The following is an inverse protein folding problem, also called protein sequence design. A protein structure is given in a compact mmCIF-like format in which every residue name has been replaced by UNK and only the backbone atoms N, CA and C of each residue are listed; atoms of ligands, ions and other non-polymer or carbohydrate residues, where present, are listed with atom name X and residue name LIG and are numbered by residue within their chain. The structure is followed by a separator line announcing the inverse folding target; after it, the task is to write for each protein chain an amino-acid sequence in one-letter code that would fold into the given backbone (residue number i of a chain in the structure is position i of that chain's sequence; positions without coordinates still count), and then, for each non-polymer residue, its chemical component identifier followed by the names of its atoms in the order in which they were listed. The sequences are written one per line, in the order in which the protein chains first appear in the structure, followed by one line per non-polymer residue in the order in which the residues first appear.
data_IF_524819244061
#
_entry.id   IF_524819244061
#
_cell.length_a   1.000
_cell.length_b   1.000
_cell.length_c   1.000
_cell.angle_alpha   90.00
_cell.angle_beta   90.00
_cell.angle_gamma   90.00
#
_symmetry.space_group_name_H-M   'P 1'
#
loop_
_entity.id
_entity.type
_entity.pdbx_description
1 polymer ?
#
# COMPACT_ATOMS: atom_id res chain seq x y z
N UNK A 1 -0.78 -35.57 4.00
CA UNK A 1 0.72 -35.79 3.22
C UNK A 1 1.25 -34.27 3.40
N UNK A 2 0.91 -33.49 3.40
CA UNK A 2 2.00 -31.74 4.24
C UNK A 2 1.14 -32.07 5.63
N UNK A 3 0.83 -32.43 5.72
CA UNK A 3 0.56 -32.24 7.65
C UNK A 3 0.80 -33.46 8.37
N UNK A 4 1.12 -34.23 7.31
CA UNK A 4 1.92 -35.77 7.48
C UNK A 4 3.81 -35.07 7.84
N UNK A 5 3.65 -34.66 7.78
CA UNK A 5 5.71 -33.94 7.16
C UNK A 5 6.08 -35.26 6.22
N UNK A 6 5.37 -35.72 5.18
CA UNK A 6 5.92 -36.26 4.63
C UNK A 6 6.35 -35.47 3.47
N UNK A 7 6.26 -34.07 3.12
CA UNK A 7 6.67 -33.41 2.33
C UNK A 7 6.93 -31.84 3.01
N UNK A 8 7.61 -31.24 2.70
CA UNK A 8 8.35 -30.05 3.83
C UNK A 8 7.56 -28.51 3.04
N UNK A 9 7.12 -29.14 2.12
CA UNK A 9 6.32 -27.73 1.36
C UNK A 9 5.93 -27.70 0.14
N UNK A 10 4.69 -27.34 0.05
CA UNK A 10 3.92 -26.99 -1.83
C UNK A 10 3.28 -25.54 -1.61
N UNK A 11 4.47 -25.11 -2.59
CA UNK A 11 4.49 -23.55 -3.11
C UNK A 11 4.46 -23.25 -4.65
N UNK A 12 3.53 -22.47 -5.16
CA UNK A 12 3.34 -22.27 -6.35
C UNK A 12 5.02 -21.23 -6.81
N UNK A 13 5.61 -21.41 -8.25
CA UNK A 13 6.29 -20.75 -8.42
C UNK A 13 5.66 -19.55 -9.17
N UNK A 14 6.97 -18.32 -8.87
CA UNK A 14 6.80 -17.29 -9.59
C UNK A 14 7.13 -17.26 -10.69
N UNK A 15 6.58 -16.28 -11.85
CA UNK A 15 6.66 -16.54 -13.16
C UNK A 15 8.38 -15.53 -13.38
N UNK A 16 8.96 -15.68 -12.43
CA UNK A 16 10.42 -15.36 -12.69
C UNK A 16 11.43 -13.95 -11.47
N UNK A 17 12.23 -13.63 -12.12
CA UNK A 17 12.84 -12.65 -11.72
C UNK A 17 11.98 -11.28 -11.38
N UNK A 18 12.21 -10.19 -10.44
CA UNK A 18 11.21 -9.53 -10.14
C UNK A 18 12.26 -7.82 -10.46
N UNK A 19 13.72 -8.44 -10.45
CA UNK A 19 13.92 -7.04 -11.01
C UNK A 19 14.11 -6.78 -12.52
N UNK A 20 13.92 -5.75 -12.64
CA UNK A 20 13.52 -4.96 -14.16
C UNK A 20 14.99 -4.38 -14.28
N UNK A 21 15.40 -4.97 -16.03
CA UNK A 21 16.39 -4.35 -16.42
C UNK A 21 16.28 -2.84 -17.55
N UNK A 22 17.26 -2.76 -17.77
CA UNK A 22 17.00 -1.56 -18.28
C UNK A 22 16.47 -1.81 -19.82
N UNK A 23 16.75 -3.03 -20.76
CA UNK A 23 15.61 -3.10 -21.71
C UNK A 23 14.72 -3.73 -21.84
N UNK A 24 14.12 -3.85 -20.98
CA UNK A 24 12.47 -4.19 -20.29
C UNK A 24 11.79 -3.16 -19.72
N UNK A 25 12.24 -2.24 -19.23
CA UNK A 25 12.26 -0.54 -19.00
C UNK A 25 11.92 -0.48 -20.37
N UNK A 26 12.65 -0.31 -21.40
CA UNK A 26 12.71 0.52 -22.99
C UNK A 26 11.17 -0.55 -23.22
N UNK A 27 11.30 -1.64 -23.35
CA UNK A 27 10.30 -2.44 -23.32
C UNK A 27 9.03 -2.83 -22.71
N UNK A 28 8.58 -2.17 -22.29
CA UNK A 28 7.32 -2.76 -21.21
C UNK A 28 6.84 -3.58 -21.81
N UNK A 29 6.51 -3.68 -22.76
CA UNK A 29 5.53 -5.15 -23.52
C UNK A 29 6.27 -6.66 -22.98
N UNK A 30 7.62 -6.21 -22.75
CA UNK A 30 8.01 -7.89 -23.00
C UNK A 30 8.18 -7.75 -20.85
N UNK A 31 8.00 -6.92 -20.62
CA UNK A 31 7.96 -7.36 -18.52
C UNK A 31 6.64 -8.44 -17.94
N UNK A 32 7.41 -9.01 -17.21
CA UNK A 32 6.51 -10.32 -16.83
C UNK A 32 5.82 -9.26 -16.01
N UNK A 33 4.21 -10.35 -15.11
CA UNK A 33 3.70 -9.42 -14.05
C UNK A 33 4.31 -9.32 -12.73
N UNK A 34 5.11 -10.01 -12.54
CA UNK A 34 5.77 -9.55 -11.41
C UNK A 34 6.89 -8.64 -11.13
N UNK A 35 7.27 -8.39 -12.60
CA UNK A 35 7.96 -6.97 -12.52
C UNK A 35 7.24 -5.88 -13.24
N UNK A 36 6.02 -5.78 -13.60
CA UNK A 36 5.16 -4.89 -13.77
C UNK A 36 4.81 -4.12 -12.31
N UNK A 37 4.19 -5.27 -11.69
CA UNK A 37 3.78 -5.48 -10.29
C UNK A 37 4.61 -4.72 -9.19
N UNK A 38 5.89 -4.68 -9.28
CA UNK A 38 7.35 -4.31 -9.05
C UNK A 38 7.35 -2.90 -9.02
N UNK A 39 7.51 -2.67 -10.54
CA UNK A 39 7.97 -1.39 -11.18
C UNK A 39 6.79 -0.33 -11.15
N UNK A 40 5.19 -0.45 -10.90
CA UNK A 40 4.02 0.20 -11.17
C UNK A 40 3.62 0.14 -9.89
N UNK A 41 3.75 -0.46 -8.96
CA UNK A 41 3.22 -0.48 -7.24
C UNK A 41 3.99 -0.62 -6.24
N UNK A 42 4.75 -1.72 -6.60
CA UNK A 42 5.46 -1.81 -5.13
C UNK A 42 6.79 -1.61 -5.15
N UNK A 43 6.81 -0.31 -5.27
CA UNK A 43 8.22 0.74 -5.11
C UNK A 43 7.89 1.72 -4.11
N UNK A 44 8.58 2.09 -3.59
CA UNK A 44 8.85 3.61 -2.66
C UNK A 44 8.06 4.85 -3.54
N UNK A 45 9.44 4.74 -4.79
CA UNK A 45 8.32 6.01 -5.67
C UNK A 45 7.17 5.78 -6.05
N UNK A 46 6.69 4.71 -6.42
CA UNK A 46 5.07 4.95 -6.32
C UNK A 46 4.12 5.20 -5.48
N UNK A 47 4.25 5.24 -4.16
CA UNK A 47 3.71 5.63 -2.97
C UNK A 47 2.26 6.35 -4.05
N UNK A 48 2.22 7.58 -4.18
CA UNK A 48 1.72 8.61 -4.87
C UNK A 48 0.63 8.01 -5.89
N UNK A 49 0.75 7.16 -6.24
CA UNK A 49 0.00 6.13 -7.08
C UNK A 49 -1.20 5.29 -6.81
N UNK A 50 -2.15 5.41 -7.72
CA UNK A 50 -3.35 4.64 -7.17
C UNK A 50 -2.81 3.41 -7.63
N UNK A 51 -3.57 2.85 -6.13
CA UNK A 51 -2.95 1.12 -6.51
C UNK A 51 -3.39 0.05 -7.49
N UNK A 52 -3.14 -0.50 -8.12
CA UNK A 52 -3.83 -1.19 -9.51
C UNK A 52 -4.26 -2.32 -9.24
N UNK A 53 -5.57 -2.73 -8.41
CA UNK A 53 -6.01 -3.80 -7.45
C UNK A 53 -6.12 -4.68 -8.54
N UNK A 54 -6.78 -4.85 -10.01
CA UNK A 54 -7.31 -5.97 -11.11
C UNK A 54 -5.68 -6.60 -11.56
N UNK A 55 -4.61 -5.96 -11.54
CA UNK A 55 -3.32 -6.43 -11.52
C UNK A 55 -2.72 -7.33 -10.27
N UNK A 56 -3.32 -6.96 -9.21
CA UNK A 56 -2.88 -7.93 -7.69
C UNK A 56 -3.58 -8.96 -8.09
N UNK A 57 -5.19 -8.47 -8.16
CA UNK A 57 -6.03 -9.92 -8.19
C UNK A 57 -6.00 -10.62 -9.81
N UNK A 58 -5.04 -10.65 -10.51
CA UNK A 58 -4.82 -11.46 -11.41
C UNK A 58 -3.52 -12.29 -11.17
N UNK A 59 -2.61 -11.84 -10.32
CA UNK A 59 -1.20 -12.43 -9.89
C UNK A 59 -1.60 -12.95 -9.09
N UNK A 60 -1.77 -12.54 -7.80
CA UNK A 60 -2.23 -12.66 -6.42
C UNK A 60 -3.32 -13.41 -6.06
N UNK A 61 -4.55 -13.82 -6.56
CA UNK A 61 -5.86 -13.84 -6.13
C UNK A 61 -6.48 -12.91 -6.03
N UNK A 62 -8.06 -13.11 -5.58
CA UNK A 62 -8.62 -12.48 -5.06
C UNK A 62 -8.92 -11.94 -3.47
N UNK A 63 -8.40 -13.18 -2.79
CA UNK A 63 -8.05 -12.73 -1.41
C UNK A 63 -7.26 -12.13 -1.06
N UNK A 64 -5.88 -11.81 -1.85
CA UNK A 64 -5.12 -10.73 -1.77
C UNK A 64 -5.00 -9.39 -2.13
N UNK A 65 -5.97 -9.13 -3.41
CA UNK A 65 -6.81 -8.38 -3.73
C UNK A 65 -7.57 -7.38 -2.84
N UNK A 66 -8.56 -8.30 -2.51
CA UNK A 66 -9.50 -7.60 -1.34
C UNK A 66 -8.55 -6.80 -0.09
N UNK A 67 -7.44 -8.12 0.46
CA UNK A 67 -6.69 -7.26 1.81
C UNK A 67 -5.94 -6.13 1.16
N UNK A 68 -5.94 -5.50 0.03
CA UNK A 68 -5.50 -4.62 -0.42
C UNK A 68 -6.13 -3.35 -0.80
N UNK A 69 -7.48 -4.23 -1.59
CA UNK A 69 -8.13 -2.78 -1.62
C UNK A 69 -9.04 -2.48 -0.32
N UNK A 70 -9.20 -3.36 0.96
CA UNK A 70 -9.69 -2.96 2.28
C UNK A 70 -8.26 -2.08 2.73
N UNK A 71 -7.04 -2.23 2.72
CA UNK A 71 -6.25 -1.13 3.27
C UNK A 71 -6.19 0.38 2.40
N UNK A 72 -6.34 -0.12 1.51
CA UNK A 72 -6.67 1.20 0.80
C UNK A 72 -6.13 2.91 1.18
N UNK A 73 -4.82 2.68 -0.01
CA UNK A 73 -3.72 3.65 0.26
C UNK A 73 -3.75 5.03 0.74
N UNK A 74 -2.60 4.83 1.75
CA UNK A 74 -2.09 5.95 2.25
C UNK A 74 -1.38 7.00 1.54
N UNK A 75 -1.45 6.91 0.23
CA UNK A 75 -0.55 7.64 -0.82
C UNK A 75 -1.26 8.33 -1.91
N UNK A 76 -2.01 9.72 -1.18
CA UNK A 76 -2.24 10.62 -2.41
C UNK A 76 -1.97 11.88 -1.52
N UNK A 77 -0.81 12.50 -0.57
CA UNK A 77 -0.92 13.66 0.17
C UNK A 77 -1.25 14.67 -1.32
N UNK A 78 -2.55 14.75 -0.87
CA UNK A 78 -3.14 16.15 -1.58
C UNK A 78 -3.49 15.52 -3.34
N UNK A 79 -4.96 14.91 -3.27
CA UNK A 79 -5.90 16.06 -4.11
C UNK A 79 -7.36 15.37 -3.42
N UNK A 80 -7.63 16.73 -2.99
CA UNK A 80 -8.93 16.58 -2.21
C UNK A 80 -9.90 15.47 -2.72
N UNK A 81 -10.24 14.65 -0.98
CA UNK A 81 -11.48 14.68 -1.02
C UNK A 81 -12.23 13.24 -2.00
N UNK A 82 -11.28 12.18 -2.51
CA UNK A 82 -11.74 11.30 -3.73
C UNK A 82 -11.98 10.09 -2.69
N UNK A 83 -13.63 9.67 -2.96
CA UNK A 83 -13.67 8.52 -1.61
C UNK A 83 -13.58 7.17 -1.71
N UNK A 84 -12.19 6.95 -1.88
CA UNK A 84 -12.07 5.29 -2.22
C UNK A 84 -10.94 4.77 -1.10
N UNK A 85 -10.97 4.86 0.11
CA UNK A 85 -9.87 4.20 0.79
C UNK A 85 -10.68 4.36 2.46
N UNK A 86 -11.12 2.93 2.69
CA UNK A 86 -12.07 2.91 4.02
C UNK A 86 -11.34 2.83 5.58
N UNK A 87 -10.02 2.26 5.52
CA UNK A 87 -8.58 2.27 6.23
C UNK A 87 -8.19 3.20 6.62
N UNK A 88 -7.46 3.52 5.59
CA UNK A 88 -6.82 4.53 5.95
C UNK A 88 -6.71 6.15 5.78
N UNK A 89 -8.13 6.55 4.98
CA UNK A 89 -8.31 8.04 4.81
C UNK A 89 -9.11 8.20 6.74
N UNK A 90 -9.83 7.35 7.15
CA UNK A 90 -10.48 7.70 8.62
C UNK A 90 -8.71 7.59 9.48
N UNK A 91 -7.91 7.37 9.32
CA UNK A 91 -6.58 7.49 10.12
C UNK A 91 -6.35 8.90 9.78
N UNK A 92 -6.02 9.36 9.00
CA UNK A 92 -5.53 10.46 8.10
C UNK A 92 -6.82 11.87 8.80
N UNK A 93 -7.55 11.93 9.13
CA UNK A 93 -8.82 12.67 9.64
C UNK A 93 -8.69 12.58 10.83
N UNK A 94 -8.81 11.44 11.78
CA UNK A 94 -8.64 11.26 12.99
C UNK A 94 -7.04 11.69 13.51
N UNK A 95 -6.09 11.35 12.56
CA UNK A 95 -4.83 12.27 12.87
C UNK A 95 -4.66 13.62 12.77
N UNK A 96 -5.19 14.23 11.98
CA UNK A 96 -5.33 15.93 11.36
C UNK A 96 -5.87 16.44 12.72
N UNK A 97 -7.32 15.82 13.07
CA UNK A 97 -8.19 16.25 14.37
C UNK A 97 -6.91 16.21 15.47
N UNK A 98 -6.74 14.99 15.96
CA UNK A 98 -5.63 14.60 16.72
C UNK A 98 -4.79 15.55 17.03
N UNK A 99 -3.71 16.03 15.99
CA UNK A 99 -3.03 17.00 15.93
C UNK A 99 -3.42 18.16 16.43
N UNK A 100 -4.07 18.71 15.50
CA UNK A 100 -5.02 19.93 16.20
C UNK A 100 -5.24 20.21 17.63
N UNK A 101 -5.74 19.18 18.40
CA UNK A 101 -5.68 19.04 19.58
C UNK A 101 -4.77 19.24 20.39
N UNK A 102 -3.89 18.29 20.09
CA UNK A 102 -2.62 18.51 20.78
C UNK A 102 -1.82 19.80 20.83
N UNK A 103 -1.77 20.62 19.59
CA UNK A 103 -1.48 21.99 19.26
C UNK A 103 -2.33 23.14 20.13
N UNK A 104 -3.48 22.82 20.31
CA UNK A 104 -4.02 23.24 21.14
C UNK A 104 -3.81 23.60 22.58
N UNK A 105 -3.45 22.12 23.09
CA UNK A 105 -2.87 21.90 24.41
C UNK A 105 -1.68 22.10 24.74
N UNK A 106 -0.73 22.28 23.68
CA UNK A 106 0.27 23.48 23.77
C UNK A 106 0.46 24.62 23.97
N UNK A 107 -0.05 25.35 23.39
CA UNK A 107 -0.69 26.80 23.26
C UNK A 107 -1.43 26.82 24.81
N UNK A 108 -2.09 26.17 25.03
CA UNK A 108 -2.78 27.11 26.55
C UNK A 108 -2.32 26.42 27.31
N UNK A 109 -1.38 25.38 28.06
CA UNK A 109 -0.58 25.17 29.02
C UNK A 109 0.05 26.34 29.89
N UNK A 110 1.22 27.61 28.89
CA UNK A 110 1.39 28.81 29.86
C UNK A 110 0.10 29.39 30.56
N UNK A 111 -0.99 29.42 29.95
CA UNK A 111 -2.14 30.47 30.50
C UNK A 111 -2.59 29.78 31.90
N UNK A 112 -2.73 28.23 31.65
CA UNK A 112 -3.00 27.89 33.61
C UNK A 112 -2.21 28.02 34.20
N UNK A 113 -0.99 28.38 34.78
CA UNK A 113 -0.03 28.42 35.62
C UNK A 113 -0.48 29.93 36.25
N UNK A 114 -1.74 30.08 36.55
CA UNK A 114 -2.42 30.91 37.57
C UNK A 114 -2.64 29.99 39.09
N UNK A 115 -1.70 30.01 39.14
CA UNK A 115 -1.83 29.64 41.16
C UNK A 115 -0.58 30.06 41.84
#
# INVERSE_FOLDING_TARGET
MLEEEVFSGAFPLHEGRYQVTEEEIKHPERMNPRQVLYWYWARWGCWYKYQPLDLIRNYYGEKIALYFAWLGNLDTFIQLVSFQGLYTSWLLIASIVGFLIFLYGLITIPQDTIA
#
